data_IF_802280956793
#
_entry.id   IF_802280956793
#
_cell.length_a   1.000
_cell.length_b   1.000
_cell.length_c   1.000
_cell.angle_alpha   90.00
_cell.angle_beta   90.00
_cell.angle_gamma   90.00
#
_symmetry.space_group_name_H-M   'P 1'
#
loop_
_entity.id
_entity.type
_entity.pdbx_description
1 polymer ?
#
# COMPACT_ATOMS: atom_id res chain seq x y z
N UNK A 1 3.15 13.81 14.03
CA UNK A 1 2.00 12.89 14.03
C UNK A 1 2.15 11.58 15.53
N UNK A 2 0.83 11.66 15.88
CA UNK A 2 0.67 10.66 16.49
C UNK A 2 1.13 9.23 16.04
N UNK A 3 1.67 8.58 16.80
CA UNK A 3 2.19 7.34 16.38
C UNK A 3 0.75 6.58 16.65
N UNK A 4 0.22 5.64 15.47
CA UNK A 4 -1.05 4.71 15.47
C UNK A 4 -0.89 3.38 15.96
N UNK A 5 -1.48 2.60 16.71
CA UNK A 5 -1.23 1.77 16.97
C UNK A 5 -2.77 0.41 17.22
N UNK A 6 -2.72 -0.83 15.79
CA UNK A 6 -3.72 -1.72 16.14
C UNK A 6 -2.54 -2.84 16.33
N UNK A 7 -4.02 -3.56 17.28
CA UNK A 7 -3.10 -4.74 18.53
C UNK A 7 -1.74 -5.01 18.37
N UNK A 8 -1.23 -3.71 18.83
CA UNK A 8 -0.09 -4.06 19.51
C UNK A 8 0.78 -3.38 18.27
N UNK A 9 0.59 -3.62 16.87
CA UNK A 9 1.83 -3.09 15.94
C UNK A 9 1.66 -1.79 15.75
N UNK A 10 3.07 -0.91 15.60
CA UNK A 10 2.29 0.26 15.19
C UNK A 10 2.52 0.35 13.63
N UNK A 11 1.58 1.52 13.14
CA UNK A 11 1.56 1.51 11.33
C UNK A 11 1.74 3.11 11.37
N UNK A 12 2.87 3.37 10.41
CA UNK A 12 3.80 4.37 10.12
C UNK A 12 4.53 4.21 8.74
N UNK A 13 5.55 5.10 8.17
CA UNK A 13 6.05 4.80 7.00
C UNK A 13 7.80 4.45 7.62
N UNK A 14 7.53 4.34 8.83
CA UNK A 14 9.18 3.18 9.14
C UNK A 14 9.07 2.04 9.06
N UNK A 15 8.13 1.42 8.82
CA UNK A 15 7.69 -0.12 8.95
C UNK A 15 6.85 -0.64 7.25
N UNK A 16 7.00 -1.73 7.21
CA UNK A 16 6.24 -2.19 5.73
C UNK A 16 4.61 -1.60 6.09
N UNK A 17 4.11 -1.45 4.84
CA UNK A 17 2.84 -1.16 5.01
C UNK A 17 1.97 -2.43 5.34
N UNK A 18 0.89 -2.38 6.14
CA UNK A 18 0.01 -3.17 6.87
C UNK A 18 -1.18 -3.23 5.92
N UNK A 19 -1.20 -4.89 5.81
CA UNK A 19 -2.07 -5.29 4.56
C UNK A 19 -3.05 -5.81 5.30
N UNK A 20 -4.29 -5.44 4.83
CA UNK A 20 -5.43 -6.18 5.06
C UNK A 20 -6.00 -7.12 4.35
N UNK A 21 -6.42 -8.27 4.34
CA UNK A 21 -7.22 -9.51 3.97
C UNK A 21 -8.47 -8.99 4.38
N UNK A 22 -9.45 -8.51 2.91
CA UNK A 22 -10.82 -8.11 3.49
C UNK A 22 -11.55 -9.21 2.63
N UNK A 23 -12.44 -9.89 3.89
CA UNK A 23 -13.19 -10.85 2.99
C UNK A 23 -14.77 -10.89 2.60
N UNK A 24 -15.34 -10.03 3.42
CA UNK A 24 -16.71 -9.69 2.39
C UNK A 24 -17.59 -10.88 2.73
N UNK A 25 -18.56 -10.95 1.57
CA UNK A 25 -18.97 -11.99 1.43
C UNK A 25 -18.44 -13.21 0.62
N UNK A 26 -17.19 -13.24 0.57
CA UNK A 26 -16.12 -14.53 0.02
C UNK A 26 -16.62 -15.81 0.72
N UNK A 27 -17.13 -15.90 1.64
CA UNK A 27 -17.24 -16.90 2.51
C UNK A 27 -18.13 -18.05 1.93
N UNK A 28 -18.84 -17.53 1.21
CA UNK A 28 -20.20 -18.13 0.15
C UNK A 28 -21.14 -18.98 1.19
N UNK A 29 -21.61 -18.24 2.69
CA UNK A 29 -22.78 -19.09 3.62
C UNK A 29 -21.87 -20.18 3.99
N UNK A 30 -20.76 -19.97 4.25
CA UNK A 30 -19.65 -21.56 4.87
C UNK A 30 -18.59 -20.68 5.92
N UNK A 31 -19.13 -21.58 7.43
CA UNK A 31 -17.76 -21.09 8.67
C UNK A 31 -16.59 -21.67 7.38
N UNK A 32 -16.59 -22.82 7.57
CA UNK A 32 -15.51 -23.36 6.95
C UNK A 32 -14.74 -22.87 5.94
N UNK A 33 -15.25 -22.41 5.12
CA UNK A 33 -15.00 -21.69 3.86
C UNK A 33 -14.56 -20.00 4.13
N UNK A 34 -14.68 -19.39 5.38
CA UNK A 34 -14.49 -18.61 6.19
C UNK A 34 -13.28 -18.30 6.60
N UNK A 35 -13.12 -19.64 7.31
CA UNK A 35 -11.76 -19.86 8.29
C UNK A 35 -10.18 -20.06 7.45
N UNK A 36 -11.12 -21.07 6.08
CA UNK A 36 -9.79 -21.34 4.72
C UNK A 36 -9.53 -20.01 4.27
N UNK A 37 -10.42 -19.17 4.27
CA UNK A 37 -9.92 -17.97 3.83
C UNK A 37 -9.28 -17.00 4.88
N UNK A 38 -9.19 -17.10 6.03
CA UNK A 38 -8.05 -16.80 7.30
C UNK A 38 -6.62 -17.69 7.00
N UNK A 39 -6.39 -18.90 6.62
CA UNK A 39 -5.51 -19.52 6.47
C UNK A 39 -4.68 -19.08 5.53
N UNK A 40 -5.53 -19.06 4.42
CA UNK A 40 -4.90 -18.36 2.87
C UNK A 40 -4.22 -16.87 3.29
N UNK A 41 -4.81 -16.13 3.93
CA UNK A 41 -4.54 -14.50 4.59
C UNK A 41 -3.17 -14.79 5.20
N UNK A 42 -3.28 -15.61 5.94
CA UNK A 42 -1.97 -15.78 7.24
C UNK A 42 -0.99 -16.04 6.06
N UNK A 43 -0.84 -17.31 5.10
CA UNK A 43 -0.03 -18.10 4.41
C UNK A 43 0.85 -16.92 3.77
N UNK A 44 -0.54 -15.95 3.09
CA UNK A 44 0.17 -15.25 2.24
C UNK A 44 0.48 -13.76 2.55
N UNK A 45 0.95 -13.99 4.05
CA UNK A 45 1.69 -12.87 4.85
C UNK A 45 0.63 -11.79 5.61
N UNK A 46 -0.57 -11.56 5.16
CA UNK A 46 -1.74 -10.55 5.37
C UNK A 46 -1.48 -10.40 7.26
N UNK A 47 -1.07 -8.84 7.84
CA UNK A 47 -1.33 -8.62 8.96
C UNK A 47 -2.64 -8.52 9.62
N UNK A 48 -3.57 -8.02 8.92
CA UNK A 48 -4.78 -7.41 9.47
C UNK A 48 -5.88 -8.47 8.41
N UNK A 49 -7.21 -8.98 8.91
CA UNK A 49 -8.36 -9.19 8.30
C UNK A 49 -9.16 -8.86 8.86
N UNK A 50 -10.10 -8.97 8.33
CA UNK A 50 -11.42 -8.31 8.25
C UNK A 50 -12.53 -8.41 7.80
N UNK A 51 -14.07 -8.13 8.07
CA UNK A 51 -15.00 -8.91 7.86
C UNK A 51 -16.14 -7.70 7.93
N UNK A 52 -17.74 -8.37 7.55
CA UNK A 52 -18.49 -7.14 8.20
C UNK A 52 -19.30 -7.29 8.92
N UNK A 53 -19.66 -6.54 9.71
CA UNK A 53 -20.70 -6.81 10.71
C UNK A 53 -22.23 -5.66 10.68
N UNK A 54 -23.27 -7.07 10.14
CA UNK A 54 -24.87 -6.11 9.98
C UNK A 54 -25.40 -7.29 10.18
N UNK A 55 -26.41 -6.95 9.92
CA UNK A 55 -27.70 -7.94 9.26
C UNK A 55 -28.74 -7.33 8.46
N UNK A 56 -29.26 -7.69 7.51
CA UNK A 56 -30.02 -7.16 6.29
C UNK A 56 -31.05 -6.33 6.77
N UNK A 57 -31.75 -6.63 8.16
CA UNK A 57 -32.33 -5.70 8.73
C UNK A 57 -31.60 -4.52 9.46
N UNK A 58 -30.86 -4.43 9.87
CA UNK A 58 -30.17 -3.00 10.28
C UNK A 58 -29.41 -2.52 9.07
N UNK A 59 -29.08 -3.30 7.88
CA UNK A 59 -28.56 -2.33 6.96
C UNK A 59 -29.60 -1.78 6.10
N UNK A 60 -30.81 -2.32 5.50
CA UNK A 60 -32.20 -1.81 4.36
C UNK A 60 -33.99 -2.33 4.74
N UNK A 61 -33.84 -1.95 3.69
CA UNK A 61 -35.52 -2.73 3.86
C UNK A 61 -35.92 -3.66 2.89
N UNK A 62 -36.33 -4.89 3.64
CA UNK A 62 -36.92 -5.76 3.18
C UNK A 62 -38.54 -5.27 2.04
N UNK A 63 -37.72 -5.11 0.64
CA UNK A 63 -38.39 -4.28 -0.13
C UNK A 63 -38.10 -4.81 -1.58
N UNK A 64 -38.68 -5.77 -2.52
CA UNK A 64 -38.31 -6.07 -3.67
C UNK A 64 -38.28 -4.99 -4.72
N UNK A 65 -38.92 -3.92 -5.14
CA UNK A 65 -39.16 -2.82 -5.50
C UNK A 65 -38.25 -1.54 -5.30
N UNK A 66 -38.91 -0.19 -6.80
CA UNK A 66 -38.35 1.23 -6.13
C UNK A 66 -36.93 1.05 -6.02
N UNK A 67 -36.51 1.84 -5.13
CA UNK A 67 -35.08 2.36 -4.89
C UNK A 67 -34.38 1.46 -4.41
N UNK A 68 -35.13 0.11 -3.69
CA UNK A 68 -34.62 -1.11 -2.79
C UNK A 68 -33.82 -1.87 -4.21
N UNK A 69 -34.66 -1.73 -5.24
CA UNK A 69 -34.10 -2.63 -6.37
C UNK A 69 -32.70 -2.31 -7.44
N UNK A 70 -31.88 -2.81 -7.45
CA UNK A 70 -30.87 -2.60 -8.41
C UNK A 70 -31.34 -2.82 -9.61
N UNK A 71 -31.11 -1.33 -10.44
CA UNK A 71 -31.45 -1.32 -11.54
C UNK A 71 -30.41 -1.26 -12.66
N UNK A 72 -29.27 -0.56 -12.24
CA UNK A 72 -28.33 -0.28 -12.84
C UNK A 72 -27.61 -1.38 -13.30
N UNK A 73 -27.47 -1.21 -14.88
CA UNK A 73 -27.76 -2.26 -16.19
C UNK A 73 -25.59 -2.55 -15.88
N UNK A 74 -24.90 -1.72 -15.49
CA UNK A 74 -23.74 -2.23 -15.00
C UNK A 74 -23.44 -2.84 -13.93
N UNK A 75 -24.09 -2.34 -13.24
CA UNK A 75 -23.77 -3.66 -11.89
C UNK A 75 -23.55 -5.05 -11.60
N UNK A 76 -22.49 -5.26 -11.13
CA UNK A 76 -22.71 -6.78 -10.60
C UNK A 76 -23.96 -7.48 -9.69
N UNK A 77 -24.94 -6.85 -9.35
CA UNK A 77 -25.49 -7.12 -8.82
C UNK A 77 -27.15 -7.10 -9.33
N UNK A 78 -27.00 -6.53 -10.61
CA UNK A 78 -28.46 -6.08 -11.38
C UNK A 78 -29.34 -6.86 -10.92
N UNK A 79 -30.92 -6.62 -10.30
CA UNK A 79 -31.95 -7.10 -10.76
C UNK A 79 -32.38 -7.91 -9.59
N UNK A 80 -31.30 -7.82 -8.64
CA UNK A 80 -31.67 -7.97 -6.83
C UNK A 80 -31.94 -7.12 -5.98
N UNK A 81 -32.99 -7.18 -4.98
CA UNK A 81 -33.18 -6.52 -4.06
C UNK A 81 -32.09 -6.47 -3.02
N UNK A 82 -31.76 -4.88 -2.28
CA UNK A 82 -30.64 -4.72 -1.46
C UNK A 82 -30.67 -5.56 -0.82
N UNK A 83 -32.18 -5.69 -0.14
CA UNK A 83 -32.21 -7.27 1.49
C UNK A 83 -31.69 -8.37 0.72
N UNK A 84 -32.08 -9.23 -0.05
CA UNK A 84 -31.71 -10.57 -1.08
C UNK A 84 -29.99 -10.44 -0.79
N UNK A 85 -29.57 -9.09 -1.28
CA UNK A 85 -28.34 -8.85 -1.41
C UNK A 85 -27.65 -8.96 -0.61
N UNK A 86 -27.69 -8.38 0.74
CA UNK A 86 -27.08 -8.85 2.30
C UNK A 86 -27.50 -9.74 3.08
N UNK A 87 -28.76 -10.23 2.65
CA UNK A 87 -28.81 -11.83 3.05
C UNK A 87 -28.02 -12.73 2.59
N UNK A 88 -27.32 -13.01 1.20
CA UNK A 88 -26.85 -13.15 1.01
C UNK A 88 -25.24 -12.98 1.16
N UNK A 89 -24.96 -11.71 1.39
CA UNK A 89 -23.51 -11.35 1.99
C UNK A 89 -23.08 -10.95 3.22
N UNK A 90 -23.81 -11.14 4.13
CA UNK A 90 -23.63 -11.29 5.62
C UNK A 90 -23.18 -12.38 6.52
N UNK A 91 -21.90 -11.80 6.98
CA UNK A 91 -21.37 -13.45 8.11
C UNK A 91 -22.29 -13.25 9.06
N UNK A 92 -23.16 -14.35 9.62
CA UNK A 92 -23.13 -14.61 10.65
C UNK A 92 -22.72 -14.32 11.76
N UNK A 93 -23.70 -13.69 13.10
CA UNK A 93 -23.14 -13.20 14.00
C UNK A 93 -22.24 -14.08 15.03
N UNK A 94 -22.68 -14.93 14.79
CA UNK A 94 -22.22 -16.56 15.85
C UNK A 94 -21.00 -17.05 14.77
N UNK A 95 -20.57 -16.40 13.50
CA UNK A 95 -19.10 -16.48 13.20
C UNK A 95 -18.16 -15.77 13.53
N UNK A 96 -17.87 -14.73 13.85
CA UNK A 96 -17.07 -13.74 14.33
C UNK A 96 -16.00 -14.22 15.48
N UNK A 97 -16.52 -14.61 16.00
CA UNK A 97 -15.96 -15.06 17.34
C UNK A 97 -15.35 -16.06 16.69
N UNK A 98 -15.67 -17.53 16.51
CA UNK A 98 -14.74 -18.71 15.73
C UNK A 98 -13.74 -18.02 14.61
N UNK A 99 -13.73 -17.31 13.78
CA UNK A 99 -12.66 -16.17 12.82
C UNK A 99 -11.93 -15.60 13.43
N UNK A 100 -12.13 -14.85 14.18
CA UNK A 100 -11.32 -14.35 15.45
C UNK A 100 -10.40 -14.75 15.92
N UNK A 101 -10.74 -15.54 16.51
CA UNK A 101 -10.04 -16.63 17.22
C UNK A 101 -9.08 -17.49 16.01
N UNK A 102 -9.32 -17.36 15.35
CA UNK A 102 -8.37 -18.44 13.96
C UNK A 102 -7.15 -17.32 13.39
N UNK A 103 -7.90 -16.46 13.07
CA UNK A 103 -7.18 -14.97 13.03
C UNK A 103 -5.89 -15.05 14.26
N UNK A 104 -6.06 -14.87 15.24
CA UNK A 104 -5.44 -15.10 16.59
C UNK A 104 -4.54 -16.06 16.58
N UNK A 105 -4.86 -17.21 16.55
CA UNK A 105 -3.48 -18.96 16.11
C UNK A 105 -2.83 -18.07 15.44
N UNK A 106 -3.05 -17.57 14.10
CA UNK A 106 -2.15 -17.51 13.11
C UNK A 106 -1.50 -16.25 13.08
N UNK A 107 -1.68 -15.43 14.43
CA UNK A 107 -0.90 -14.27 14.07
C UNK A 107 -1.48 -12.79 13.43
N UNK A 108 -2.53 -13.18 12.79
CA UNK A 108 -3.36 -11.83 11.96
C UNK A 108 -4.29 -11.34 12.83
N UNK A 109 -4.27 -9.89 13.51
CA UNK A 109 -5.21 -8.97 14.12
C UNK A 109 -6.62 -8.96 13.37
N UNK A 110 -7.50 -9.50 14.05
CA UNK A 110 -8.79 -9.33 13.34
C UNK A 110 -9.98 -7.91 13.47
N UNK A 111 -10.39 -7.46 12.83
CA UNK A 111 -11.40 -6.26 13.29
C UNK A 111 -12.44 -6.73 11.94
N UNK A 112 -13.20 -5.50 12.31
CA UNK A 112 -14.86 -5.60 11.46
C UNK A 112 -14.85 -4.00 11.01
N UNK A 113 -15.80 -4.25 10.33
CA UNK A 113 -16.81 -3.43 10.11
C UNK A 113 -18.14 -2.94 10.13
N UNK A 114 -18.28 -2.00 11.30
CA UNK A 114 -19.89 -2.07 11.74
C UNK A 114 -20.10 -1.11 10.81
N UNK A 115 -21.72 -1.44 10.42
CA UNK A 115 -23.03 -1.22 9.36
C UNK A 115 -23.74 0.00 10.49
N UNK A 116 -23.81 -0.62 11.72
CA UNK A 116 -24.98 0.10 12.50
C UNK A 116 -24.75 0.22 14.12
N UNK A 117 -25.40 0.88 14.55
CA UNK A 117 -24.72 0.51 16.04
C UNK A 117 -25.09 -0.54 17.21
N UNK A 118 -25.88 -1.47 16.75
CA UNK A 118 -25.67 -2.89 17.21
C UNK A 118 -24.86 -3.44 16.95
N UNK A 119 -23.94 -3.15 15.50
CA UNK A 119 -22.78 -4.25 15.23
C UNK A 119 -21.46 -3.45 16.09
N UNK A 120 -21.88 -2.41 16.39
CA UNK A 120 -20.76 -1.49 17.63
C UNK A 120 -20.82 -2.18 18.57
N UNK A 121 -21.75 -2.57 19.27
CA UNK A 121 -22.05 -2.86 20.49
C UNK A 121 -21.70 -4.51 20.51
N UNK A 122 -22.05 -5.06 19.64
CA UNK A 122 -21.42 -6.44 19.77
C UNK A 122 -20.20 -6.72 19.65
N UNK A 123 -19.51 -5.71 18.55
CA UNK A 123 -18.22 -6.32 18.02
C UNK A 123 -17.39 -6.25 19.19
N UNK A 124 -17.81 -4.80 20.62
CA UNK A 124 -17.06 -4.57 21.85
C UNK A 124 -17.16 -5.85 22.91
N UNK A 125 -18.66 -7.06 22.72
CA UNK A 125 -18.37 -8.13 23.11
C UNK A 125 -16.87 -8.90 22.74
N UNK A 126 -16.54 -8.58 21.75
CA UNK A 126 -15.31 -9.53 20.95
C UNK A 126 -13.87 -9.01 21.31
N UNK A 127 -14.29 -7.70 22.00
CA UNK A 127 -13.01 -7.00 21.98
C UNK A 127 -11.79 -6.76 20.90
N UNK A 128 -12.69 -6.56 19.50
CA UNK A 128 -11.50 -5.95 18.50
C UNK A 128 -10.80 -5.16 18.47
N UNK A 129 -9.89 -5.12 17.71
CA UNK A 129 -8.60 -4.36 17.93
C UNK A 129 -8.43 -3.41 17.62
N UNK A 130 -9.64 -2.59 16.79
CA UNK A 130 -9.58 -1.70 15.66
C UNK A 130 -11.09 -1.61 15.01
N UNK A 131 -11.45 -0.59 14.75
CA UNK A 131 -12.56 -0.61 13.89
C UNK A 131 -12.63 -0.21 12.43
N UNK A 132 -13.14 -0.67 11.32
CA UNK A 132 -13.21 -0.14 9.87
C UNK A 132 -14.80 0.40 9.90
N UNK A 133 -14.41 1.79 9.57
CA UNK A 133 -15.75 2.36 9.07
C UNK A 133 -15.46 2.38 7.03
N UNK A 134 -16.66 1.79 6.34
CA UNK A 134 -16.68 1.60 5.31
C UNK A 134 -16.86 3.30 4.53
N UNK A 135 -16.90 3.34 3.12
CA UNK A 135 -17.13 3.88 2.27
C UNK A 135 -18.52 5.06 2.19
N UNK A 136 -19.73 3.95 2.48
CA UNK A 136 -20.80 4.38 2.28
C UNK A 136 -21.26 4.62 3.59
N UNK A 137 -20.84 4.59 4.92
CA UNK A 137 -20.83 5.06 6.09
C UNK A 137 -19.69 6.25 6.76
N UNK A 138 -19.19 6.64 5.96
CA UNK A 138 -18.23 7.19 6.15
C UNK A 138 -18.75 9.55 6.37
N UNK A 139 -19.94 9.26 6.24
CA UNK A 139 -20.71 10.45 6.59
C UNK A 139 -22.00 10.19 7.26
N UNK A 140 -21.86 9.00 7.99
CA UNK A 140 -22.81 8.48 8.98
C UNK A 140 -21.92 9.18 9.99
N UNK A 141 -22.11 10.61 10.94
CA UNK A 141 -21.80 11.34 12.08
C UNK A 141 -22.05 10.56 12.83
N UNK A 142 -23.42 10.11 13.59
CA UNK A 142 -23.52 9.04 14.42
C UNK A 142 -22.70 8.42 14.73
N UNK A 143 -23.04 7.02 13.57
CA UNK A 143 -22.18 5.76 13.57
C UNK A 143 -20.73 6.04 13.89
N UNK A 144 -19.91 6.95 13.39
CA UNK A 144 -18.18 7.15 13.64
C UNK A 144 -18.19 8.05 14.82
N UNK A 145 -18.90 8.81 15.26
CA UNK A 145 -19.07 9.15 16.98
C UNK A 145 -19.14 7.98 17.69
N UNK A 146 -20.09 7.06 17.60
CA UNK A 146 -20.19 5.63 18.45
C UNK A 146 -19.31 5.03 18.24
N UNK A 147 -17.95 4.79 17.22
CA UNK A 147 -17.31 3.99 16.78
C UNK A 147 -15.90 5.13 17.63
N UNK A 148 -15.97 5.57 17.73
CA UNK A 148 -14.61 7.02 18.59
C UNK A 148 -14.66 6.98 19.67
N UNK A 149 -16.09 7.27 20.22
CA UNK A 149 -15.90 6.77 21.88
C UNK A 149 -15.92 5.64 22.41
N UNK A 150 -15.28 4.18 22.06
CA UNK A 150 -15.01 3.12 22.28
C UNK A 150 -13.64 3.76 22.31
N UNK A 151 -12.50 4.68 22.27
CA UNK A 151 -11.52 5.00 21.96
C UNK A 151 -10.78 3.91 21.35
N UNK A 152 -11.01 3.25 20.79
CA UNK A 152 -10.10 2.08 19.78
C UNK A 152 -9.46 2.92 18.53
N UNK A 153 -8.41 2.44 17.83
CA UNK A 153 -8.23 3.00 16.57
C UNK A 153 -8.95 2.53 15.65
N UNK A 154 -9.32 3.84 14.72
CA UNK A 154 -9.89 3.69 13.75
C UNK A 154 -8.92 3.90 12.46
N UNK A 155 -10.10 3.68 11.24
CA UNK A 155 -9.69 3.23 10.09
C UNK A 155 -11.09 3.61 9.32
N UNK A 156 -10.81 4.74 8.22
CA UNK A 156 -11.72 5.06 7.90
C UNK A 156 -11.95 4.89 6.23
N UNK A 157 -12.40 4.73 5.66
CA UNK A 157 -12.73 4.62 4.09
C UNK A 157 -12.94 5.96 3.35
N UNK A 158 -12.44 6.49 2.41
CA UNK A 158 -13.09 7.67 1.90
C UNK A 158 -13.07 7.48 0.87
N UNK A 159 -13.87 6.80 0.21
CA UNK A 159 -14.57 6.54 -1.25
C UNK A 159 -15.91 8.05 -1.25
N UNK A 160 -16.04 8.32 -2.53
CA UNK A 160 -17.21 8.96 -2.37
C UNK A 160 -17.08 10.53 -1.90
N UNK A 161 -16.46 10.29 -1.16
CA UNK A 161 -16.41 11.66 -0.23
C UNK A 161 -15.53 13.15 -0.48
N UNK A 162 -16.06 14.27 -0.38
CA UNK A 162 -15.80 15.91 -0.68
C UNK A 162 -14.73 16.07 0.42
N UNK A 163 -13.77 16.71 0.47
CA UNK A 163 -12.61 17.51 1.48
C UNK A 163 -13.61 17.96 2.65
N UNK A 164 -14.98 18.65 2.38
CA UNK A 164 -15.47 18.75 3.25
C UNK A 164 -16.46 17.83 3.95
N UNK A 165 -16.85 16.87 3.98
CA UNK A 165 -17.05 15.75 4.42
C UNK A 165 -16.27 15.17 5.13
N UNK A 166 -14.91 15.03 4.59
CA UNK A 166 -14.26 14.25 5.26
C UNK A 166 -13.74 14.92 6.23
N UNK A 167 -13.45 16.37 6.53
CA UNK A 167 -13.10 17.10 7.35
C UNK A 167 -14.55 16.95 8.55
N UNK A 168 -15.70 17.43 8.01
CA UNK A 168 -16.36 17.10 9.15
C UNK A 168 -16.58 15.91 10.11
N UNK A 169 -16.06 14.38 8.94
CA UNK A 169 -16.19 12.95 9.72
C UNK A 169 -14.73 13.07 10.81
N UNK A 170 -13.45 13.88 10.09
CA UNK A 170 -12.49 13.73 11.23
C UNK A 170 -12.61 14.95 12.29
N UNK A 171 -13.46 15.72 12.29
CA UNK A 171 -13.98 16.43 13.53
C UNK A 171 -14.50 15.37 14.49
N UNK A 172 -15.52 15.25 13.81
CA UNK A 172 -16.93 13.93 14.73
C UNK A 172 -15.76 12.38 15.33
N UNK A 173 -14.89 12.43 14.35
CA UNK A 173 -14.09 11.37 14.73
C UNK A 173 -13.41 11.62 16.16
N UNK A 174 -12.52 13.12 16.17
CA UNK A 174 -11.63 13.67 17.00
C UNK A 174 -12.81 13.90 18.05
N UNK A 175 -13.51 14.41 18.21
CA UNK A 175 -14.49 14.96 19.10
C UNK A 175 -14.97 13.99 20.10
N UNK A 176 -15.41 12.75 19.59
CA UNK A 176 -15.87 11.74 20.09
C UNK A 176 -15.11 11.13 20.47
N UNK A 177 -13.78 11.13 20.54
CA UNK A 177 -12.57 10.36 21.55
C UNK A 177 -11.30 9.72 20.75
N UNK A 178 -11.50 9.69 19.42
CA UNK A 178 -10.86 8.88 18.54
C UNK A 178 -9.52 9.52 18.44
N UNK A 179 -8.22 8.99 18.71
CA UNK A 179 -6.89 9.49 18.78
C UNK A 179 -5.78 8.69 17.54
N UNK A 180 -6.18 7.83 17.37
CA UNK A 180 -5.78 6.58 16.27
C UNK A 180 -6.39 6.84 15.60
N UNK A 181 -6.14 7.20 14.57
CA UNK A 181 -6.95 7.59 12.90
C UNK A 181 -6.49 7.40 11.99
N UNK A 182 -6.61 6.66 10.93
CA UNK A 182 -6.12 6.44 9.85
C UNK A 182 -7.19 6.46 8.44
N UNK A 183 -6.76 7.00 7.45
CA UNK A 183 -7.57 7.72 6.44
C UNK A 183 -7.13 6.13 5.00
N UNK A 184 -8.11 5.73 4.57
CA UNK A 184 -8.01 4.70 3.53
C UNK A 184 -8.37 5.85 1.86
N UNK A 185 -7.57 6.05 1.14
CA UNK A 185 -7.69 6.49 0.10
C UNK A 185 -8.86 5.42 -0.45
N UNK A 186 -10.09 5.74 -1.27
CA UNK A 186 -10.61 4.59 -2.21
C UNK A 186 -11.43 5.22 -3.14
N UNK A 187 -11.87 3.92 -4.19
CA UNK A 187 -12.98 4.56 -5.13
C UNK A 187 -13.52 3.09 -5.18
N UNK A 188 -14.76 3.74 -4.97
CA UNK A 188 -16.23 2.93 -4.67
C UNK A 188 -16.88 2.50 -5.54
N UNK A 189 -16.03 1.55 -7.04
CA UNK A 189 -16.44 1.25 -8.28
C UNK A 189 -15.66 -0.04 -8.17
N UNK A 190 -16.64 -1.89 -8.33
CA UNK A 190 -16.23 -2.88 -8.55
C UNK A 190 -16.15 -3.56 -9.64
N UNK A 191 -15.41 -3.90 -10.55
CA UNK A 191 -13.45 -2.97 -9.85
C UNK A 191 -13.42 -1.52 -10.45
N UNK A 192 -12.62 -0.77 -9.80
CA UNK A 192 -11.85 0.09 -9.89
C UNK A 192 -11.13 0.06 -11.19
N UNK A 193 -10.87 1.07 -11.82
CA UNK A 193 -9.85 1.08 -12.94
C UNK A 193 -8.77 2.18 -12.27
N UNK A 194 -7.40 1.80 -12.53
CA UNK A 194 -6.27 2.50 -11.79
C UNK A 194 -6.48 3.84 -12.51
N UNK A 195 -7.03 4.54 -13.98
CA UNK A 195 -7.33 5.69 -14.07
C UNK A 195 -8.20 6.44 -13.26
N UNK A 196 -8.87 5.88 -12.34
CA UNK A 196 -10.04 6.42 -11.21
C UNK A 196 -9.67 6.48 -9.99
N UNK A 197 -8.86 5.90 -9.79
CA UNK A 197 -7.87 5.80 -8.39
C UNK A 197 -7.68 7.13 -7.76
N UNK A 198 -6.80 7.44 -8.80
CA UNK A 198 -6.44 9.02 -8.02
C UNK A 198 -5.56 8.96 -6.81
N UNK A 199 -4.32 7.85 -6.64
CA UNK A 199 -3.74 8.09 -5.21
C UNK A 199 -2.75 9.14 -5.20
N UNK A 200 -2.47 10.03 -5.73
CA UNK A 200 -2.15 11.08 -5.51
C UNK A 200 -2.57 12.01 -4.71
N UNK A 201 -3.58 11.32 -4.58
CA UNK A 201 -4.31 11.94 -3.13
C UNK A 201 -4.01 11.59 -1.59
N UNK A 202 -3.19 10.76 -1.51
CA UNK A 202 -2.70 9.88 -0.25
C UNK A 202 -1.55 10.90 0.17
N UNK A 203 -0.79 11.35 -0.33
CA UNK A 203 0.16 12.37 0.61
C UNK A 203 -0.59 13.65 0.87
N UNK A 204 -1.17 14.29 0.02
CA UNK A 204 -2.06 15.30 0.30
C UNK A 204 -2.84 15.54 1.45
N UNK A 205 -3.94 13.94 1.23
CA UNK A 205 -4.82 13.34 2.85
C UNK A 205 -3.97 13.94 4.19
N UNK A 206 -2.60 13.04 3.85
CA UNK A 206 -1.98 12.79 5.26
C UNK A 206 -1.62 14.13 5.53
N UNK A 207 -1.14 14.99 4.86
CA UNK A 207 -0.95 16.67 4.95
C UNK A 207 -1.98 17.28 5.60
N UNK A 208 -3.22 17.20 5.17
CA UNK A 208 -3.83 17.85 5.33
C UNK A 208 -5.21 17.63 6.45
N UNK A 209 -4.81 16.01 6.93
CA UNK A 209 -5.77 15.68 8.28
C UNK A 209 -4.85 15.32 9.08
N UNK A 210 -3.39 15.26 9.04
CA UNK A 210 -2.03 14.98 9.89
C UNK A 210 -2.46 13.23 10.46
N UNK A 211 -3.19 12.41 9.63
CA UNK A 211 -2.93 11.07 10.75
C UNK A 211 -2.09 10.09 8.62
N UNK A 212 -2.15 9.25 9.58
CA UNK A 212 -1.74 8.05 8.63
C UNK A 212 -2.65 7.92 7.85
N UNK A 213 -1.96 7.51 6.20
CA UNK A 213 -2.81 7.54 5.17
C UNK A 213 -3.10 5.86 4.29
N UNK A 214 -3.71 5.14 3.77
CA UNK A 214 -3.68 4.22 3.40
C UNK A 214 -4.53 3.84 1.92
N UNK A 215 -4.83 2.70 0.95
CA UNK A 215 -5.23 2.79 0.37
C UNK A 215 -6.49 1.39 0.37
N UNK A 216 -7.73 1.83 -0.07
CA UNK A 216 -8.43 0.51 0.05
C UNK A 216 -8.91 0.37 -1.32
N UNK A 217 -8.22 -0.45 -2.11
CA UNK A 217 -7.99 -1.12 -3.35
C UNK A 217 -9.41 -1.97 -4.34
N UNK A 218 -9.84 -1.68 -4.62
CA UNK A 218 -10.71 -2.48 -5.62
C UNK A 218 -10.39 -2.41 -7.42
N UNK A 219 -9.30 -2.18 -7.65
CA UNK A 219 -8.68 -2.43 -8.77
C UNK A 219 -8.05 -3.52 -9.43
N UNK A 220 -7.83 -4.58 -9.76
CA UNK A 220 -7.28 -5.64 -10.61
C UNK A 220 -5.68 -5.45 -10.26
N UNK A 221 -5.09 -6.54 -9.78
CA UNK A 221 -3.89 -7.15 -9.82
C UNK A 221 -3.39 -5.70 -8.58
N UNK A 222 -1.95 -6.53 -8.73
CA UNK A 222 -1.23 -5.03 -7.22
C UNK A 222 -0.73 -3.79 -7.61
N UNK A 223 -0.71 -3.59 -9.14
CA UNK A 223 -0.01 -2.55 -9.57
C UNK A 223 -0.60 -1.28 -8.74
N UNK A 224 -1.13 -0.22 -8.34
CA UNK A 224 -2.26 0.40 -7.98
C UNK A 224 -1.68 0.65 -6.40
N UNK A 225 -1.81 -0.55 -5.39
CA UNK A 225 -1.28 -0.80 -4.16
C UNK A 225 -0.11 -0.68 -4.11
N UNK A 226 0.93 -1.20 -4.97
CA UNK A 226 2.45 -0.66 -4.53
C UNK A 226 3.02 0.85 -5.35
N UNK A 227 2.38 0.97 -6.28
CA UNK A 227 3.01 2.99 -6.41
C UNK A 227 2.02 3.56 -5.56
N UNK A 228 1.17 2.99 -4.56
CA UNK A 228 0.51 4.14 -3.40
C UNK A 228 1.81 3.83 -2.15
N UNK A 229 2.24 2.96 -2.26
CA UNK A 229 3.17 2.85 -1.13
C UNK A 229 4.62 3.75 -1.18
N UNK A 230 4.82 4.46 -2.77
CA UNK A 230 5.41 4.92 -2.97
C UNK A 230 5.52 6.48 -2.73
N UNK A 231 4.13 6.93 -2.47
CA UNK A 231 3.37 7.97 -2.14
C UNK A 231 3.01 8.14 -0.36
N UNK A 232 3.91 7.14 0.19
CA UNK A 232 3.44 7.05 1.60
C UNK A 232 2.20 6.71 2.10
N UNK A 233 1.67 5.46 1.60
CA UNK A 233 0.42 4.89 2.14
C UNK A 233 1.11 3.85 2.68
N UNK A 234 0.74 3.52 4.28
CA UNK A 234 1.11 3.02 5.02
C UNK A 234 0.40 1.65 5.62
N UNK A 235 -0.73 1.37 4.88
CA UNK A 235 -2.14 0.40 5.14
C UNK A 235 -2.66 0.57 3.56
N UNK A 236 -2.83 -0.75 3.50
CA UNK A 236 -3.37 -1.56 2.10
C UNK A 236 -4.53 -2.51 2.18
N UNK A 237 -5.59 -1.95 1.77
CA UNK A 237 -7.16 -3.01 2.20
C UNK A 237 -7.27 -3.84 0.67
N UNK A 238 -7.23 -5.05 0.72
CA UNK A 238 -7.58 -6.04 -0.67
C UNK A 238 -8.73 -6.89 -0.23
N UNK A 239 -9.90 -7.05 -0.95
CA UNK A 239 -10.92 -8.20 -1.11
C UNK A 239 -9.81 -9.66 -1.41
N UNK A 240 -10.03 -10.43 -0.59
CA UNK A 240 -9.38 -12.07 -0.65
C UNK A 240 -10.67 -13.20 -0.66
N UNK A 241 -10.55 -13.82 -2.10
CA UNK A 241 -11.04 -15.19 -1.94
C UNK A 241 -10.53 -16.36 -2.26
N UNK A 242 -10.68 -17.93 -1.93
CA UNK A 242 -9.98 -18.88 -2.29
C UNK A 242 -9.84 -19.01 -3.60
N UNK A 243 -10.97 -18.65 -4.70
CA UNK A 243 -10.81 -19.30 -6.06
C UNK A 243 -11.86 -17.83 -6.49
N UNK A 244 -11.85 -17.07 -7.87
CA UNK A 244 -13.08 -16.67 -8.18
C UNK A 244 -13.89 -17.36 -8.69
N UNK A 245 -13.47 -18.55 -8.99
CA UNK A 245 -14.46 -19.31 -10.10
C UNK A 245 -15.77 -20.30 -9.43
N UNK A 246 -15.02 -19.84 -7.63
CA UNK A 246 -16.37 -20.71 -6.69
C UNK A 246 -17.83 -19.51 -6.94
N UNK A 247 -17.67 -18.58 -7.49
CA UNK A 247 -18.56 -16.95 -7.65
C UNK A 247 -18.79 -16.37 -6.02
N UNK A 248 -19.79 -15.69 -5.47
CA UNK A 248 -19.57 -15.24 -4.91
C UNK A 248 -20.31 -13.52 -4.51
N UNK A 249 -20.08 -13.00 -3.90
CA UNK A 249 -20.96 -11.44 -4.14
C UNK A 249 -19.66 -10.13 -4.53
N UNK A 250 -18.79 -10.68 -4.33
CA UNK A 250 -17.37 -10.02 -4.69
C UNK A 250 -16.25 -10.41 -5.29
N UNK A 251 -16.72 -11.82 -5.80
CA UNK A 251 -15.33 -12.95 -5.94
C UNK A 251 -14.98 -12.24 -7.20
N UNK A 252 -15.79 -11.52 -8.35
CA UNK A 252 -14.95 -11.38 -9.39
C UNK A 252 -13.95 -10.30 -9.35
N UNK A 253 -13.89 -8.91 -8.52
CA UNK A 253 -12.62 -8.50 -7.95
C UNK A 253 -12.31 -8.42 -6.89
N UNK A 254 -12.50 -9.42 -6.26
CA UNK A 254 -11.12 -10.41 -5.36
C UNK A 254 -9.80 -10.94 -5.33
N UNK A 255 -8.93 -10.42 -4.62
CA UNK A 255 -7.58 -11.56 -5.15
C UNK A 255 -7.58 -13.47 -4.89
N UNK A 256 -6.93 -13.53 -5.47
CA UNK A 256 -7.06 -15.02 -4.92
C UNK A 256 -5.66 -15.39 -4.39
N UNK A 257 -5.22 -16.34 -3.84
CA UNK A 257 -4.32 -16.63 -2.31
C UNK A 257 -2.76 -16.41 -3.22
N UNK A 258 -2.35 -16.41 -4.28
CA UNK A 258 -1.38 -16.53 -4.83
C UNK A 258 -1.06 -14.74 -5.19
N UNK A 259 -1.84 -13.81 -5.54
CA UNK A 259 -2.42 -12.89 -6.04
C UNK A 259 -1.67 -12.04 -4.58
N UNK A 260 -2.55 -12.07 -3.85
CA UNK A 260 -2.10 -11.95 -2.64
C UNK A 260 -1.11 -11.81 -1.83
N UNK A 261 -0.29 -13.07 -2.13
CA UNK A 261 0.88 -13.20 -1.55
C UNK A 261 1.84 -12.16 -2.42
N UNK A 262 1.76 -12.11 -3.48
CA UNK A 262 2.02 -11.01 -4.86
C UNK A 262 2.32 -9.80 -4.47
N UNK A 263 1.09 -9.27 -3.44
CA UNK A 263 0.78 -7.80 -3.30
C UNK A 263 1.38 -7.55 -1.76
N UNK A 264 1.20 -8.60 -0.71
CA UNK A 264 2.57 -8.70 -0.18
C UNK A 264 3.79 -8.24 -0.07
N UNK A 265 4.15 -9.32 -0.89
CA UNK A 265 6.12 -9.18 -1.29
C UNK A 265 6.29 -8.02 -2.31
N UNK A 266 5.22 -7.57 -3.31
CA UNK A 266 5.60 -6.38 -4.08
C UNK A 266 5.45 -4.75 -3.03
N UNK A 267 4.74 -4.77 -2.28
CA UNK A 267 4.33 -4.14 -1.48
C UNK A 267 5.54 -3.38 -0.43
N UNK A 268 6.40 -4.58 -0.17
CA UNK A 268 7.38 -4.64 0.70
C UNK A 268 8.36 -4.52 0.60
N UNK A 269 8.71 -4.94 -0.99
CA UNK A 269 9.90 -4.64 -1.33
C UNK A 269 9.90 -3.11 -1.95
N UNK A 270 8.51 -2.58 -2.43
CA UNK A 270 8.64 -1.07 -3.00
C UNK A 270 8.70 -0.19 -1.87
N UNK A 271 8.34 -0.52 -0.49
CA UNK A 271 8.76 0.26 0.62
C UNK A 271 10.16 0.33 1.01
N UNK A 272 10.84 -0.59 0.76
CA UNK A 272 12.90 -1.14 0.90
C UNK A 272 13.04 0.11 -0.15
N UNK A 273 12.43 -0.46 -0.84
CA UNK A 273 13.28 0.64 -2.23
C UNK A 273 13.28 2.07 -2.04
N UNK A 274 12.35 2.46 -1.07
CA UNK A 274 12.17 4.22 -1.93
C UNK A 274 13.49 4.80 -0.70
N UNK A 275 14.38 4.34 0.43
CA UNK A 275 15.67 4.41 0.80
C UNK A 275 15.53 5.96 1.38
N UNK A 276 16.79 6.66 1.27
CA UNK A 276 16.49 7.92 1.83
C UNK A 276 17.07 9.03 0.21
N UNK A 277 17.34 9.98 0.44
CA UNK A 277 17.76 10.91 -1.03
C UNK A 277 19.41 11.08 -0.88
N UNK A 278 19.84 9.89 -1.56
CA UNK A 278 21.55 10.05 -1.30
C UNK A 278 21.97 10.25 -2.88
N UNK A 279 23.01 10.82 -2.61
CA UNK A 279 23.67 11.10 -3.88
C UNK A 279 25.57 10.81 -3.98
N UNK A 280 25.66 10.12 -5.04
CA UNK A 280 27.20 8.96 -5.07
C UNK A 280 27.21 7.80 -5.22
N UNK A 281 28.41 7.71 -4.83
CA UNK A 281 28.05 5.84 -4.65
C UNK A 281 28.05 5.13 -3.48
N UNK A 282 26.86 4.52 -3.49
CA UNK A 282 27.05 3.56 -2.22
C UNK A 282 28.14 3.03 -1.93
N UNK A 283 28.19 1.81 -0.48
CA UNK A 283 29.49 1.75 -0.23
C UNK A 283 29.74 0.14 -0.99
N UNK A 284 28.56 -0.62 -1.50
CA UNK A 284 28.42 -1.51 -2.32
C UNK A 284 29.02 -1.16 -4.01
N UNK A 285 28.83 0.30 -4.12
CA UNK A 285 29.28 0.73 -5.78
C UNK A 285 30.59 1.39 -5.59
N UNK A 286 31.62 1.69 -4.24
CA UNK A 286 32.28 2.18 -4.31
C UNK A 286 33.78 1.66 -5.04
N UNK A 287 33.80 0.12 -5.22
CA UNK A 287 34.39 -1.06 -6.06
C UNK A 287 34.21 -0.46 -7.67
N UNK A 288 32.71 -0.62 -7.74
CA UNK A 288 32.71 -0.57 -9.61
C UNK A 288 33.16 1.23 -9.55
N UNK A 289 33.95 1.85 -9.37
CA UNK A 289 34.29 3.24 -9.39
C UNK A 289 35.50 3.29 -10.33
N UNK A 290 36.25 1.94 -10.14
CA UNK A 290 37.27 2.07 -11.37
C UNK A 290 36.79 1.48 -12.42
N UNK A 291 35.55 1.26 -13.01
CA UNK A 291 35.20 0.98 -13.89
C UNK A 291 34.49 2.43 -14.97
N UNK A 292 34.58 3.13 -14.13
CA UNK A 292 34.58 5.14 -14.74
C UNK A 292 35.85 5.05 -15.95
N UNK A 293 35.46 5.83 -16.59
CA UNK A 293 36.68 6.29 -17.55
C UNK A 293 37.63 7.68 -16.73
N UNK A 294 38.68 7.18 -17.12
CA UNK A 294 39.86 8.28 -16.29
C UNK A 294 41.20 8.27 -17.92
N UNK A 295 41.63 9.29 -17.72
CA UNK A 295 43.02 9.65 -18.40
C UNK A 295 43.79 8.31 -18.32
N UNK A 296 44.24 8.00 -19.87
CA UNK A 296 45.27 7.10 -19.97
C UNK A 296 46.05 7.33 -21.17
N UNK A 297 47.52 6.96 -20.82
CA UNK A 297 48.30 6.73 -22.22
C UNK A 297 47.75 5.94 -23.38
N UNK A 298 47.57 6.06 -24.23
CA UNK A 298 47.10 5.20 -25.29
C UNK A 298 48.16 4.53 -26.37
N UNK A 299 49.28 5.35 -26.58
CA UNK A 299 50.74 5.24 -27.21
C UNK A 299 51.74 5.26 -26.70
N UNK A 300 53.08 4.90 -26.60
CA UNK A 300 54.02 4.76 -25.64
C UNK A 300 54.56 7.01 -26.45
N UNK A 301 55.11 7.53 -25.05
CA UNK A 301 55.52 8.76 -25.18
C UNK A 301 56.55 8.96 -24.60
N UNK A 302 57.68 9.24 -25.37
CA UNK A 302 58.64 10.13 -24.92
C UNK A 302 58.96 10.84 -23.97
N UNK A 303 60.48 11.21 -23.13
CA UNK A 303 60.38 12.01 -22.66
C UNK A 303 60.73 13.54 -23.38
N UNK A 304 60.04 14.77 -23.08
CA UNK A 304 60.26 16.03 -23.97
C UNK A 304 58.96 15.93 -24.90
N UNK A 305 58.10 14.76 -25.52
CA UNK A 305 57.16 14.77 -26.05
C UNK A 305 56.31 15.54 -25.72
N UNK A 306 55.25 15.88 -26.62
CA UNK A 306 54.09 16.63 -26.36
C UNK A 306 52.67 15.24 -25.81
N UNK A 307 51.56 16.20 -25.04
CA UNK A 307 50.70 15.29 -25.12
C UNK A 307 49.81 16.14 -26.33
N UNK A 308 49.17 14.94 -27.04
CA UNK A 308 48.21 15.33 -27.50
C UNK A 308 46.74 14.10 -27.77
N UNK A 309 45.67 14.55 -28.68
CA UNK A 309 44.59 13.78 -28.28
C UNK A 309 44.81 12.40 -28.90
N UNK A 310 45.50 11.41 -29.56
CA UNK A 310 45.83 10.62 -30.64
C UNK A 310 46.34 10.11 -29.23
N UNK A 311 47.52 10.29 -28.63
CA UNK A 311 48.24 9.82 -27.30
C UNK A 311 47.53 9.43 -26.19
N UNK A 312 46.52 10.72 -25.54
CA UNK A 312 45.95 10.48 -24.57
C UNK A 312 44.30 10.14 -24.76
N UNK A 313 43.94 9.53 -24.30
CA UNK A 313 42.19 9.37 -24.26
C UNK A 313 41.70 9.15 -22.83
N UNK A 314 40.36 9.58 -22.82
CA UNK A 314 39.27 9.46 -21.32
C UNK A 314 39.23 7.74 -22.19
N UNK A 315 39.83 6.52 -21.44
CA UNK A 315 39.07 5.49 -21.19
C UNK A 315 39.28 4.62 -20.19
N UNK A 316 38.82 3.45 -19.85
CA UNK A 316 38.35 2.76 -18.77
C UNK A 316 40.25 1.65 -18.46
N UNK A 317 40.23 1.66 -17.32
CA UNK A 317 39.91 1.75 -15.84
C UNK A 317 39.78 3.22 -15.09
N UNK A 318 39.39 3.23 -14.35
CA UNK A 318 38.78 4.72 -13.47
C UNK A 318 40.40 5.15 -12.73
N UNK A 319 41.50 4.81 -12.89
CA UNK A 319 42.23 5.00 -12.29
C UNK A 319 43.42 6.28 -12.40
N UNK A 320 43.35 6.20 -13.40
CA UNK A 320 44.04 7.67 -13.72
C UNK A 320 43.45 8.96 -13.17
N UNK A 321 43.54 10.46 -13.62
CA UNK A 321 43.12 11.47 -13.68
C UNK A 321 41.54 11.76 -14.10
N UNK A 322 41.05 12.69 -13.85
CA UNK A 322 39.21 12.57 -14.53
C UNK A 322 38.93 12.90 -15.51
N UNK A 323 38.36 12.83 -16.63
CA UNK A 323 38.19 13.15 -18.02
C UNK A 323 38.56 14.63 -18.12
N UNK A 324 37.92 15.42 -17.34
CA UNK A 324 37.75 16.94 -17.16
C UNK A 324 39.07 17.47 -16.81
N UNK A 325 40.35 16.69 -16.61
CA UNK A 325 41.59 17.01 -16.83
C UNK A 325 42.67 17.02 -18.07
N UNK A 326 41.59 16.50 -19.37
CA UNK A 326 42.13 16.32 -20.65
C UNK A 326 43.26 17.78 -20.71
N UNK A 327 42.39 18.82 -21.19
CA UNK A 327 42.81 20.25 -21.51
C UNK A 327 44.02 20.32 -20.77
N UNK A 328 44.26 20.04 -19.61
CA UNK A 328 45.97 20.40 -18.78
C UNK A 328 46.96 19.91 -19.21
N UNK A 329 46.81 18.90 -19.61
CA UNK A 329 47.82 17.63 -20.45
C UNK A 329 48.23 18.59 -21.63
N UNK A 330 46.96 18.39 -22.82
CA UNK A 330 47.35 18.61 -23.76
C UNK A 330 47.96 19.65 -24.06
N UNK A 331 49.16 19.94 -25.01
CA UNK A 331 50.44 20.88 -25.47
C UNK A 331 51.58 20.75 -24.31
N UNK A 332 51.09 19.75 -23.38
CA UNK A 332 52.23 19.83 -22.45
C UNK A 332 53.16 18.71 -22.75
N UNK A 333 54.65 18.68 -22.53
CA UNK A 333 55.56 17.71 -22.56
C UNK A 333 55.56 16.91 -21.08
N UNK A 334 55.77 15.63 -21.85
CA UNK A 334 56.28 14.72 -20.94
C UNK A 334 57.51 14.47 -20.15
N UNK A 335 57.63 14.40 -18.59
CA UNK A 335 58.55 14.75 -17.90
C UNK A 335 59.76 13.45 -17.93
N UNK A 336 59.22 12.39 -18.56
CA UNK A 336 59.50 10.90 -18.52
C UNK A 336 59.18 10.15 -19.72
N UNK A 337 59.74 9.16 -20.37
CA UNK A 337 59.50 7.63 -20.74
C UNK A 337 57.99 7.46 -20.13
N UNK A 338 56.66 7.44 -20.95
CA UNK A 338 55.48 6.67 -20.58
C UNK A 338 55.12 5.56 -21.04
N UNK A 339 54.72 4.39 -20.99
CA UNK A 339 54.21 3.53 -21.99
C UNK A 339 52.89 3.68 -22.49
N UNK A 340 52.06 3.27 -23.12
CA UNK A 340 50.70 2.98 -22.98
C UNK A 340 50.09 1.76 -22.33
N UNK A 341 49.27 2.53 -21.79
CA UNK A 341 48.33 1.81 -20.72
C UNK A 341 48.67 2.43 -19.27
N UNK A 342 49.33 3.80 -19.27
CA UNK A 342 49.85 4.40 -18.02
C UNK A 342 49.00 5.04 -17.97
N UNK A 343 47.97 5.39 -16.60
CA UNK A 343 47.15 6.25 -15.98
C UNK A 343 47.96 7.29 -15.92
N UNK A 344 47.05 8.48 -16.45
CA UNK A 344 47.93 9.95 -16.43
C UNK A 344 47.79 10.62 -15.14
N UNK A 345 48.56 10.87 -14.80
CA UNK A 345 48.93 11.63 -13.22
C UNK A 345 49.57 12.74 -12.77
N UNK A 346 49.55 13.43 -12.51
CA UNK A 346 50.54 15.25 -12.53
C UNK A 346 51.37 15.19 -12.27
N UNK A 347 52.21 13.85 -12.14
CA UNK A 347 53.87 14.31 -11.82
C UNK A 347 54.46 13.29 -13.50
N UNK A 348 53.48 13.56 -14.93
CA UNK A 348 53.75 13.00 -15.97
C UNK A 348 54.19 14.65 -16.96
N UNK A 349 53.63 15.70 -16.26
CA UNK A 349 54.43 16.83 -17.07
C UNK A 349 55.02 17.76 -16.12
#
# INVERSE_FOLDING_TARGET
MSNVYIGGREIGNSLPPFIIAEMSGNHNQSLDRALQIVEAAAEAGAQGFKIQTYTPDTMTLNIENGDFLIHDTKSLWKGKSLYNLYKEAYTPWEWHKPIFDRCIELGIIPFSTPFDETAVDFLETLNVSCYKIASFENTDIPLIRKVAATGKPIIISTGMASIAELDETVRAAREAGCKELILLKCTSTYPASPKSTNIVTIPHMKELFKCEVGLSDHTLGVGVSVASVALGATVIEKHLTLSRSDGGVDAKFSMEPAEFKLLVSETEKAWESLGNVYYGPTDIEKDSLKFRRSLYVVENIKAGEVFTNENVKAIRPGNGLLPKHLSKFIGKKASKDIKKGTPISWDLI
#
